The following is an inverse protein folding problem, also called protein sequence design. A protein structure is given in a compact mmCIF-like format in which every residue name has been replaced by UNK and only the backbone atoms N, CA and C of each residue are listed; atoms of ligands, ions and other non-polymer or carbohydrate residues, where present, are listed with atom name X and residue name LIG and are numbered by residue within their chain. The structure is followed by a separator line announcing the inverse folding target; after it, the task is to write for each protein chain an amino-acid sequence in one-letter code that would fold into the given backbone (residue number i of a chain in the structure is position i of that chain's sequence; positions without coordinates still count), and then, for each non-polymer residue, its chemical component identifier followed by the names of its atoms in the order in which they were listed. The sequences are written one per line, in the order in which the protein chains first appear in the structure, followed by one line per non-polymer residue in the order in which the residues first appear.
data_IF_733622531416
#
_entry.id   IF_733622531416
#
_cell.length_a   1.000
_cell.length_b   1.000
_cell.length_c   1.000
_cell.angle_alpha   90.00
_cell.angle_beta   90.00
_cell.angle_gamma   90.00
#
_symmetry.space_group_name_H-M   'P 1'
#
loop_
_entity.id
_entity.type
_entity.pdbx_description
1 polymer ?
#
# COMPACT_ATOMS: atom_id res chain seq x y z
N UNK A 1 -6.67 -39.14 1.70
CA UNK A 1 -6.44 -37.82 1.19
C UNK A 1 -5.02 -37.26 0.58
N UNK A 2 -4.77 -37.29 -0.66
CA UNK A 2 -3.42 -36.89 -0.92
C UNK A 2 -3.75 -35.16 -0.83
N UNK A 3 -2.76 -34.27 -0.27
CA UNK A 3 -2.70 -32.78 -0.04
C UNK A 3 -3.08 -32.13 -1.95
N UNK A 4 -3.95 -31.44 -1.75
CA UNK A 4 -4.10 -30.52 -3.19
C UNK A 4 -3.08 -29.75 -3.19
N UNK A 5 -1.79 -29.95 -4.22
CA UNK A 5 -1.13 -29.02 -4.62
C UNK A 5 -1.59 -27.62 -5.70
N UNK A 6 -2.02 -27.36 -4.99
CA UNK A 6 -2.55 -25.96 -5.50
C UNK A 6 -1.23 -25.38 -6.07
N UNK A 7 -2.00 -24.99 -7.85
CA UNK A 7 -0.52 -24.55 -8.28
C UNK A 7 0.10 -22.70 -7.75
N UNK A 8 1.27 -23.25 -7.38
CA UNK A 8 2.26 -21.84 -6.80
C UNK A 8 1.71 -20.83 -7.59
N UNK A 9 1.34 -19.92 -7.12
CA UNK A 9 1.25 -18.33 -8.07
C UNK A 9 2.29 -17.73 -8.86
N UNK A 10 1.84 -17.68 -10.14
CA UNK A 10 2.85 -17.62 -11.08
C UNK A 10 4.06 -16.64 -10.50
N UNK A 11 5.25 -16.95 -10.66
CA UNK A 11 6.29 -15.36 -10.44
C UNK A 11 5.75 -14.67 -11.67
N UNK A 12 5.63 -13.28 -10.92
CA UNK A 12 4.97 -12.11 -11.67
C UNK A 12 6.41 -11.38 -11.48
N UNK A 13 7.52 -11.84 -10.90
CA UNK A 13 9.33 -11.06 -11.45
C UNK A 13 9.24 -10.37 -12.68
N UNK A 14 9.10 -11.73 -13.69
CA UNK A 14 9.71 -10.97 -15.11
C UNK A 14 8.52 -10.52 -15.42
N UNK A 15 7.35 -10.29 -15.41
CA UNK A 15 6.34 -9.40 -15.75
C UNK A 15 6.93 -8.01 -14.97
N UNK A 16 7.00 -7.44 -14.02
CA UNK A 16 7.16 -6.62 -13.78
C UNK A 16 8.59 -5.73 -13.81
N UNK A 17 9.73 -6.63 -13.89
CA UNK A 17 11.04 -6.15 -14.49
C UNK A 17 10.56 -6.07 -16.02
N UNK A 18 10.15 -6.53 -16.40
CA UNK A 18 10.19 -6.00 -18.40
C UNK A 18 9.50 -4.82 -17.98
N UNK A 19 8.68 -4.66 -17.21
CA UNK A 19 7.00 -3.58 -17.12
C UNK A 19 8.01 -2.07 -17.05
N UNK A 20 9.23 -2.21 -15.90
CA UNK A 20 9.64 -1.25 -15.28
C UNK A 20 11.47 -1.33 -16.46
N UNK A 21 11.18 -1.81 -17.32
CA UNK A 21 12.60 -1.78 -17.78
C UNK A 21 12.08 -1.23 -19.42
N UNK A 22 11.10 -1.10 -19.49
CA UNK A 22 10.22 -0.43 -20.72
C UNK A 22 10.08 1.28 -20.64
N UNK A 23 9.67 1.73 -19.50
CA UNK A 23 9.08 2.91 -19.21
C UNK A 23 9.58 3.05 -17.54
N UNK A 24 9.49 4.12 -16.82
CA UNK A 24 9.87 4.66 -15.70
C UNK A 24 8.44 5.08 -15.46
N UNK A 25 7.54 5.29 -15.77
CA UNK A 25 6.00 5.34 -15.73
C UNK A 25 5.25 4.68 -16.34
N UNK A 26 5.27 3.34 -16.36
CA UNK A 26 4.56 2.16 -17.41
C UNK A 26 2.78 2.54 -17.09
N UNK A 27 2.45 2.83 -15.68
CA UNK A 27 0.98 3.11 -15.42
C UNK A 27 1.00 4.44 -15.48
N UNK A 28 1.23 5.16 -16.12
CA UNK A 28 1.20 6.89 -16.09
C UNK A 28 1.04 7.42 -14.85
N UNK A 29 1.02 7.19 -13.96
CA UNK A 29 1.09 7.61 -12.66
C UNK A 29 1.61 9.15 -12.30
N UNK A 30 2.53 10.10 -13.56
CA UNK A 30 2.81 11.09 -12.93
C UNK A 30 1.89 12.23 -13.88
N UNK A 31 1.30 11.55 -15.21
CA UNK A 31 0.64 12.23 -16.22
C UNK A 31 -0.77 12.38 -16.26
N UNK A 32 -1.04 11.16 -15.63
CA UNK A 32 -2.97 10.98 -16.16
C UNK A 32 -3.51 12.04 -14.40
N UNK A 33 -5.02 12.38 -15.27
CA UNK A 33 -5.58 13.22 -14.13
C UNK A 33 -5.74 12.53 -12.99
N UNK A 34 -6.41 11.00 -13.36
CA UNK A 34 -6.90 9.76 -12.48
C UNK A 34 -6.30 9.40 -11.62
N UNK A 35 -4.91 9.48 -11.59
CA UNK A 35 -3.95 9.12 -11.24
C UNK A 35 -3.73 10.36 -9.64
N UNK A 36 -3.48 11.41 -10.45
CA UNK A 36 -3.26 12.45 -9.60
C UNK A 36 -4.39 12.53 -8.55
N UNK A 37 -5.52 13.14 -9.10
CA UNK A 37 -7.01 12.68 -8.10
C UNK A 37 -6.84 11.67 -7.36
N UNK A 38 -6.96 10.47 -7.58
CA UNK A 38 -6.92 9.04 -6.71
C UNK A 38 -5.86 9.17 -5.32
N UNK A 39 -4.42 9.48 -5.69
CA UNK A 39 -3.71 10.24 -4.39
C UNK A 39 -4.15 11.22 -4.26
N UNK A 40 -4.95 12.36 -4.64
CA UNK A 40 -5.25 13.24 -3.71
C UNK A 40 -6.50 12.98 -2.56
N UNK A 41 -7.47 11.90 -3.43
CA UNK A 41 -8.53 11.39 -2.57
C UNK A 41 -7.54 10.80 -1.46
N UNK A 42 -7.00 9.89 -1.60
CA UNK A 42 -5.90 9.24 -0.55
C UNK A 42 -5.48 9.94 0.39
N UNK A 43 -4.52 10.94 0.25
CA UNK A 43 -4.16 12.12 1.09
C UNK A 43 -5.00 12.98 2.10
N UNK A 44 -6.09 13.33 1.42
CA UNK A 44 -7.21 13.72 2.17
C UNK A 44 -8.13 13.05 2.55
N UNK A 45 -8.54 11.67 3.10
CA UNK A 45 -8.74 10.47 3.69
C UNK A 45 -8.16 10.46 4.72
N UNK A 46 -6.69 10.62 4.92
CA UNK A 46 -5.68 10.83 6.34
C UNK A 46 -6.24 11.18 7.40
N UNK A 47 -6.66 10.83 8.78
CA UNK A 47 -7.17 11.60 9.87
C UNK A 47 -5.73 12.17 10.44
N UNK A 48 -4.68 12.37 9.83
CA UNK A 48 -3.61 13.14 11.20
C UNK A 48 -2.83 13.67 9.68
N UNK A 49 -3.03 15.06 10.35
CA UNK A 49 -1.92 16.52 9.25
C UNK A 49 -0.59 15.64 9.22
N UNK A 50 0.01 15.01 9.99
CA UNK A 50 1.80 14.04 9.85
C UNK A 50 1.31 13.22 10.21
N UNK A 51 2.12 12.05 10.22
CA UNK A 51 3.13 10.79 10.54
C UNK A 51 4.71 11.23 11.29
N UNK A 52 4.58 10.28 12.18
CA UNK A 52 6.37 10.40 12.62
C UNK A 52 7.06 9.26 11.56
N UNK A 53 6.37 8.02 11.56
CA UNK A 53 6.77 7.55 10.32
C UNK A 53 5.48 6.52 9.18
N UNK A 54 5.99 6.40 8.36
CA UNK A 54 5.02 5.68 7.41
C UNK A 54 5.90 4.23 6.66
N UNK A 55 5.38 3.46 6.12
CA UNK A 55 5.88 2.71 5.46
C UNK A 55 4.72 2.37 3.67
N UNK A 56 5.34 2.32 2.76
CA UNK A 56 4.57 2.18 1.85
C UNK A 56 5.00 0.57 1.00
N UNK A 57 4.18 -0.35 1.52
CA UNK A 57 4.82 -1.47 0.71
C UNK A 57 4.57 -1.82 -1.18
N UNK A 58 5.30 -2.19 -1.83
CA UNK A 58 4.61 -1.61 -3.47
C UNK A 58 5.01 -0.24 -3.88
N UNK A 59 6.35 -0.15 -3.88
CA UNK A 59 5.87 1.73 -4.06
C UNK A 59 5.91 1.78 -5.57
N UNK A 60 6.28 0.66 -6.22
CA UNK A 60 6.59 1.03 -8.04
C UNK A 60 7.95 2.33 -8.03
N UNK A 61 6.88 2.79 -8.98
CA UNK A 61 8.03 3.95 -9.45
C UNK A 61 8.29 4.98 -8.08
N UNK A 62 7.50 5.27 -7.28
CA UNK A 62 7.70 5.80 -5.49
C UNK A 62 6.88 7.32 -5.73
N UNK A 63 5.58 7.38 -7.00
CA UNK A 63 5.22 8.43 -7.17
C UNK A 63 3.88 8.85 -5.79
N UNK A 64 3.55 8.03 -5.14
CA UNK A 64 2.83 8.14 -3.72
C UNK A 64 3.59 8.64 -3.08
N UNK A 65 4.87 7.87 -2.86
CA UNK A 65 6.11 8.22 -2.03
C UNK A 65 6.52 9.29 -1.81
N UNK A 66 6.28 9.97 -2.57
CA UNK A 66 6.58 11.83 -2.77
C UNK A 66 5.80 12.21 -2.49
N UNK A 67 4.46 11.85 -2.54
CA UNK A 67 3.41 12.71 -1.79
C UNK A 67 3.27 12.47 -0.31
N UNK A 68 3.74 10.98 0.49
CA UNK A 68 3.95 10.93 1.78
C UNK A 68 4.98 10.97 2.38
N UNK A 69 5.58 11.66 1.65
CA UNK A 69 7.54 12.45 2.59
C UNK A 69 7.07 13.69 2.64
N UNK A 70 6.00 14.60 2.25
CA UNK A 70 5.55 16.13 2.23
C UNK A 70 4.70 15.47 3.99
N UNK A 71 3.90 14.60 3.89
CA UNK A 71 3.08 14.14 5.43
C UNK A 71 3.82 13.30 6.21
N UNK A 72 4.71 13.16 6.30
CA UNK A 72 5.53 11.95 7.26
C UNK A 72 7.01 12.46 7.46
N UNK A 73 7.73 12.66 8.84
CA UNK A 73 8.97 12.66 8.97
C UNK A 73 9.82 11.54 8.82
N UNK A 74 9.74 10.59 8.47
CA UNK A 74 10.15 9.27 8.03
C UNK A 74 9.40 8.51 7.05
N UNK A 75 9.81 8.22 5.43
CA UNK A 75 8.78 7.03 4.89
C UNK A 75 10.10 6.19 4.22
N UNK A 76 9.52 4.70 4.84
CA UNK A 76 10.59 3.32 4.37
C UNK A 76 9.04 3.36 3.08
N UNK A 77 9.83 3.13 2.03
CA UNK A 77 9.42 2.65 0.64
C UNK A 77 9.79 1.04 0.28
N UNK A 78 9.26 0.09 -0.09
CA UNK A 78 10.08 -0.91 -0.61
C UNK A 78 8.62 -1.43 -2.01
N UNK A 79 9.66 -2.25 -2.95
CA UNK A 79 9.10 -3.12 -3.93
C UNK A 79 10.26 -3.95 -4.06
N UNK A 80 9.76 -5.21 -4.79
CA UNK A 80 10.76 -6.59 -4.80
C UNK A 80 11.14 -6.59 -6.26
N UNK A 81 10.53 -5.45 -7.19
CA UNK A 81 11.39 -5.51 -8.10
C UNK A 81 12.82 -4.21 -8.20
N UNK A 82 13.97 -4.96 -8.50
CA UNK A 82 15.17 -4.08 -8.85
C UNK A 82 14.68 -2.87 -9.39
N UNK A 83 14.24 -2.86 -10.55
CA UNK A 83 13.90 -1.68 -11.55
C UNK A 83 13.39 -0.65 -10.71
N UNK A 84 11.90 -1.20 -10.48
CA UNK A 84 11.20 -0.15 -9.01
C UNK A 84 11.83 0.78 -8.25
N UNK A 85 12.60 -0.47 -7.86
CA UNK A 85 13.24 0.17 -6.34
C UNK A 85 14.27 1.81 -6.91
N UNK A 86 15.27 1.01 -8.17
CA UNK A 86 16.11 2.04 -8.63
C UNK A 86 15.12 2.89 -9.31
N UNK A 87 13.96 3.31 -10.00
CA UNK A 87 13.03 4.55 -10.60
C UNK A 87 13.07 5.06 -9.11
N UNK A 88 11.91 4.17 -7.95
CA UNK A 88 11.69 5.20 -6.79
C UNK A 88 12.66 5.80 -6.39
N UNK A 89 13.83 5.53 -6.18
CA UNK A 89 15.45 6.07 -5.58
C UNK A 89 15.68 7.38 -6.52
N UNK A 90 15.51 7.13 -7.73
CA UNK A 90 15.55 8.21 -8.61
C UNK A 90 14.97 9.55 -7.98
N UNK A 91 13.50 8.90 -8.32
CA UNK A 91 12.28 10.25 -7.75
C UNK A 91 12.58 10.55 -6.46
N UNK A 92 13.50 10.19 -5.85
CA UNK A 92 12.98 10.58 -4.30
C UNK A 92 14.36 11.06 -3.93
N UNK A 93 15.36 10.84 -4.76
CA UNK A 93 16.76 11.14 -4.46
C UNK A 93 16.85 12.97 -3.80
N UNK A 94 15.93 13.40 -3.87
CA UNK A 94 15.71 14.93 -3.48
C UNK A 94 15.20 15.07 -1.52
N UNK A 95 14.58 13.74 -1.54
CA UNK A 95 13.47 13.67 0.03
C UNK A 95 14.62 12.85 0.72
N UNK A 96 15.29 13.83 2.14
CA UNK A 96 15.68 13.53 3.16
C UNK A 96 15.43 12.27 3.95
N UNK A 97 13.82 12.26 4.00
CA UNK A 97 13.36 11.71 4.95
C UNK A 97 12.61 10.50 4.44
N UNK A 98 13.24 10.21 2.96
CA UNK A 98 12.72 8.65 2.68
C UNK A 98 13.75 8.05 2.12
N UNK A 99 13.90 6.87 2.90
CA UNK A 99 14.46 5.63 2.27
C UNK A 99 13.44 4.53 1.13
N UNK A 100 14.05 4.01 0.25
CA UNK A 100 13.75 2.85 -0.64
C UNK A 100 14.87 1.88 -0.41
N UNK A 101 13.92 0.37 -0.33
CA UNK A 101 14.35 -0.68 0.01
C UNK A 101 13.49 -1.84 -0.74
N UNK A 102 14.89 -3.11 -0.64
CA UNK A 102 14.18 -4.22 -2.20
C UNK A 102 13.11 -5.06 -0.70
N UNK A 103 12.12 -5.37 -0.52
CA UNK A 103 11.71 -6.43 -0.07
C UNK A 103 10.43 -7.49 -1.05
N UNK A 104 10.53 -8.62 -0.86
CA UNK A 104 9.38 -9.58 -0.93
C UNK A 104 8.66 -9.94 -0.34
N UNK A 105 7.45 -9.48 -0.21
CA UNK A 105 6.23 -9.46 0.29
C UNK A 105 5.32 -10.42 0.09
N UNK A 106 4.86 -11.62 0.84
CA UNK A 106 4.44 -10.85 2.31
C UNK A 106 6.01 -11.65 3.38
N UNK A 107 6.93 -12.64 2.83
CA UNK A 107 8.01 -13.09 3.79
C UNK A 107 8.66 -12.36 3.83
N UNK A 108 9.11 -10.92 3.26
CA UNK A 108 10.14 -10.01 3.50
C UNK A 108 9.48 -8.98 3.84
N UNK A 109 9.30 -9.20 5.30
CA UNK A 109 8.10 -7.90 6.05
C UNK A 109 9.60 -7.46 6.69
N UNK A 110 9.22 -5.96 6.77
CA UNK A 110 10.66 -5.29 7.43
C UNK A 110 10.27 -4.87 9.14
N UNK A 111 9.95 -5.88 9.83
CA UNK A 111 9.89 -6.70 11.03
C UNK A 111 10.85 -5.64 12.08
N UNK A 112 11.91 -5.32 11.67
CA UNK A 112 13.13 -4.72 12.76
C UNK A 112 12.82 -3.21 12.37
N UNK A 113 12.01 -2.63 11.12
CA UNK A 113 11.26 -1.04 10.96
C UNK A 113 10.39 -0.92 11.91
N UNK A 114 9.26 -1.77 12.17
CA UNK A 114 8.30 -1.55 12.93
C UNK A 114 7.93 -0.61 14.13
N UNK A 115 7.17 0.21 14.92
CA UNK A 115 5.73 0.15 14.30
C UNK A 115 5.92 1.44 13.43
N UNK A 116 4.93 1.31 12.87
CA UNK A 116 4.46 2.31 11.51
C UNK A 116 3.56 3.46 11.92
N UNK A 117 3.44 4.20 12.28
CA UNK A 117 2.04 5.64 12.26
C UNK A 117 0.72 5.22 11.68
N UNK A 118 1.49 4.78 9.97
CA UNK A 118 0.74 4.99 8.56
C UNK A 118 1.56 4.07 8.00
N UNK A 119 0.23 2.67 7.68
CA UNK A 119 1.41 1.80 6.37
C UNK A 119 -0.03 2.19 5.24
N UNK A 120 0.41 2.55 3.88
CA UNK A 120 -0.07 2.13 2.91
C UNK A 120 -0.14 1.30 2.18
N UNK A 121 -0.75 0.58 1.88
CA UNK A 121 -0.89 -0.30 0.56
C UNK A 121 -1.95 -0.28 -0.54
N UNK A 122 -1.13 0.09 -1.68
CA UNK A 122 -2.19 1.04 -2.97
C UNK A 122 -1.84 0.05 -3.62
N UNK A 123 -2.61 -0.69 -4.71
CA UNK A 123 -2.19 -1.48 -6.11
C UNK A 123 -1.60 -2.57 -5.69
N UNK A 124 -1.59 -3.32 -5.19
CA UNK A 124 -0.45 -4.57 -4.52
C UNK A 124 -1.71 -5.50 -4.10
N UNK A 125 -2.20 -5.92 -3.18
CA UNK A 125 -3.11 -6.39 -2.63
C UNK A 125 -3.74 -7.74 -4.12
N UNK A 126 -4.50 -7.05 -4.91
CA UNK A 126 -4.69 -7.91 -5.86
C UNK A 126 -3.31 -8.82 -7.12
N UNK A 127 -2.55 -8.67 -6.70
CA UNK A 127 -1.56 -9.59 -7.16
C UNK A 127 -0.82 -10.62 -6.39
N UNK A 128 -1.47 -10.89 -4.78
CA UNK A 128 -1.25 -11.83 -3.65
C UNK A 128 -1.94 -13.08 -3.98
N UNK A 129 -2.23 -14.18 -3.65
CA UNK A 129 -2.76 -14.87 -3.57
C UNK A 129 -3.48 -15.12 -2.25
N UNK A 130 -4.37 -15.48 -1.87
CA UNK A 130 -5.21 -15.17 -0.68
C UNK A 130 -4.56 -15.99 1.01
N UNK A 131 -3.68 -16.98 1.04
CA UNK A 131 -3.23 -16.92 1.80
C UNK A 131 -2.06 -15.64 2.16
N UNK A 132 -1.11 -15.29 0.99
CA UNK A 132 -0.10 -14.21 1.33
C UNK A 132 -0.99 -12.87 1.10
N UNK A 133 -1.73 -12.77 1.11
CA UNK A 133 -3.28 -11.46 1.07
C UNK A 133 -2.98 -11.56 2.59
N UNK A 134 -3.71 -12.88 3.35
CA UNK A 134 -4.11 -12.67 4.81
C UNK A 134 -2.48 -12.35 5.49
N UNK A 135 -1.62 -13.14 5.55
CA UNK A 135 -0.18 -13.00 6.16
C UNK A 135 0.07 -11.35 5.89
N UNK A 136 0.19 -10.65 4.80
CA UNK A 136 0.41 -8.86 4.21
C UNK A 136 -0.78 -8.31 5.53
N UNK A 137 -1.98 -8.36 5.66
CA UNK A 137 -3.00 -7.85 5.98
C UNK A 137 -2.63 -7.46 7.91
N UNK A 138 -2.12 -9.56 8.47
CA UNK A 138 -1.76 -9.37 9.19
C UNK A 138 -0.27 -8.96 9.94
N UNK A 139 0.50 -8.86 9.07
CA UNK A 139 1.73 -7.93 9.25
C UNK A 139 1.36 -6.52 9.45
N UNK A 140 0.11 -6.09 8.51
CA UNK A 140 0.23 -4.59 8.50
C UNK A 140 -0.20 -4.15 9.96
N UNK A 141 -1.29 -4.82 10.57
CA UNK A 141 -1.99 -4.78 11.85
C UNK A 141 -1.14 -5.04 12.61
N UNK A 142 -0.07 -5.75 12.82
CA UNK A 142 0.87 -6.01 13.71
C UNK A 142 1.95 -4.98 13.81
N UNK A 143 2.28 -4.42 12.74
CA UNK A 143 3.26 -3.63 12.70
C UNK A 143 2.64 -2.10 13.07
N UNK A 144 1.60 -1.51 12.99
CA UNK A 144 0.93 -0.29 13.40
C UNK A 144 1.16 0.09 15.08
N UNK A 145 1.73 1.53 14.88
CA UNK A 145 1.65 1.99 16.37
C UNK A 145 -0.09 2.42 17.04
N UNK A 146 -0.44 1.99 18.52
CA UNK A 146 -1.49 2.20 18.61
C UNK A 146 -2.64 3.06 18.02
N UNK A 147 -1.82 4.74 17.89
CA UNK A 147 -3.11 5.12 17.29
C UNK A 147 -2.78 5.17 15.35
N UNK A 148 -1.89 3.83 15.19
CA UNK A 148 -1.27 4.02 13.81
C UNK A 148 -2.77 3.39 13.08
N UNK A 149 -2.33 3.82 11.45
CA UNK A 149 -3.49 4.34 10.47
C UNK A 149 -3.19 3.24 9.43
N UNK A 150 -3.72 2.03 8.82
CA UNK A 150 -3.91 1.23 7.38
C UNK A 150 -4.52 2.03 6.72
N UNK A 151 -4.23 1.88 5.51
CA UNK A 151 -4.72 2.19 4.31
C UNK A 151 -4.46 1.61 3.28
N UNK A 152 -5.56 0.90 2.57
CA UNK A 152 -5.88 0.38 1.21
C UNK A 152 -6.47 1.25 0.04
N UNK A 153 -6.07 0.87 -0.97
CA UNK A 153 -6.43 1.83 -2.14
C UNK A 153 -6.02 1.33 -3.56
N UNK A 154 -7.25 0.47 -4.18
CA UNK A 154 -6.58 -0.56 -4.89
C UNK A 154 -7.97 -0.48 -6.67
N UNK A 155 -7.55 -0.29 -7.54
CA UNK A 155 -8.49 -0.75 -8.73
C UNK A 155 -9.37 -1.75 -8.75
N UNK A 156 -10.40 -1.48 -9.34
CA UNK A 156 -11.58 -2.40 -9.01
C UNK A 156 -11.88 -3.34 -10.62
N UNK A 157 -11.54 -2.75 -11.78
CA UNK A 157 -11.92 -3.00 -12.56
C UNK A 157 -10.99 -4.54 -12.81
N UNK A 158 -11.14 -5.51 -13.47
CA UNK A 158 -10.52 -7.03 -14.09
C UNK A 158 -9.49 -6.42 -14.83
N UNK A 159 -8.17 -7.31 -14.84
CA UNK A 159 -7.59 -7.58 -15.85
C UNK A 159 -6.91 -8.47 -15.75
N UNK A 160 -5.92 -9.09 -16.11
CA UNK A 160 -5.46 -10.52 -16.80
C UNK A 160 -4.24 -10.72 -15.59
N UNK A 161 -3.80 -9.99 -15.27
CA UNK A 161 -2.61 -10.10 -14.44
C UNK A 161 -3.41 -10.58 -12.83
N UNK A 162 -4.30 -9.98 -12.41
CA UNK A 162 -5.18 -10.15 -11.08
C UNK A 162 -5.38 -11.53 -10.74
N UNK A 163 -4.97 -11.38 -9.42
CA UNK A 163 -4.71 -12.49 -8.30
C UNK A 163 -5.93 -12.94 -7.49
N UNK A 164 -6.66 -11.37 -7.27
CA UNK A 164 -7.66 -11.50 -6.25
C UNK A 164 -8.25 -10.28 -6.37
N UNK A 165 -10.08 -10.46 -6.61
CA UNK A 165 -10.80 -9.39 -6.55
C UNK A 165 -10.54 -8.50 -5.23
N UNK A 166 -10.39 -6.86 -5.78
CA UNK A 166 -10.36 -5.73 -4.65
C UNK A 166 -11.23 -6.05 -3.61
N UNK A 167 -12.55 -6.27 -3.73
CA UNK A 167 -13.05 -7.08 -2.17
C UNK A 167 -12.66 -7.98 -1.64
N UNK A 168 -11.81 -8.59 -1.94
CA UNK A 168 -11.44 -9.73 -1.15
C UNK A 168 -10.26 -9.24 -0.36
N UNK A 169 -9.58 -8.42 -1.36
CA UNK A 169 -7.95 -7.52 -0.60
C UNK A 169 -8.24 -7.20 0.52
N UNK A 170 -9.30 -6.50 0.20
CA UNK A 170 -9.74 -5.06 1.34
C UNK A 170 -10.76 -5.90 2.64
N UNK A 171 -11.08 -7.16 2.23
CA UNK A 171 -11.54 -7.95 3.16
C UNK A 171 -10.79 -9.03 4.00
N UNK A 172 -9.38 -9.07 3.47
CA UNK A 172 -8.64 -9.38 4.49
C UNK A 172 -8.22 -8.30 5.36
N UNK A 173 -8.33 -6.71 5.19
CA UNK A 173 -7.51 -6.06 5.71
C UNK A 173 -9.11 -5.74 7.43
N UNK A 174 -10.18 -6.10 6.35
CA UNK A 174 -10.71 -5.77 7.42
C UNK A 174 -11.26 -6.95 8.61
N UNK A 175 -10.44 -8.18 8.59
CA UNK A 175 -10.01 -9.24 9.34
C UNK A 175 -9.22 -9.43 10.16
N UNK A 176 -8.98 -8.16 10.51
CA UNK A 176 -7.36 -7.92 11.05
C UNK A 176 -8.03 -7.34 12.17
N UNK A 177 -9.04 -7.27 12.69
CA UNK A 177 -9.66 -6.72 14.15
C UNK A 177 -9.50 -4.95 14.17
N UNK A 178 -9.10 -4.32 13.31
CA UNK A 178 -9.16 -2.53 13.14
C UNK A 178 -10.10 -2.51 12.73
N UNK A 179 -11.00 -1.13 13.56
CA UNK A 179 -12.06 -0.39 12.94
C UNK A 179 -11.81 0.44 11.61
N UNK A 180 -12.72 -0.15 10.79
CA UNK A 180 -12.75 0.58 9.53
C UNK A 180 -13.45 2.42 9.07
N UNK A 181 -12.49 3.14 9.85
CA UNK A 181 -12.95 4.52 10.03
C UNK A 181 -13.60 5.47 9.10
N UNK A 182 -13.11 4.77 7.24
CA UNK A 182 -12.97 5.58 6.41
C UNK A 182 -13.53 4.52 5.30
N UNK A 183 -14.43 5.07 3.86
CA UNK A 183 -14.77 3.82 3.21
C UNK A 183 -15.00 5.31 1.84
N UNK A 184 -14.26 5.19 0.69
CA UNK A 184 -14.68 5.65 -0.53
C UNK A 184 -14.71 4.68 -1.37
N UNK A 185 -15.71 4.71 -2.24
CA UNK A 185 -15.94 3.42 -3.03
C UNK A 185 -16.26 4.53 -4.84
N UNK A 186 -15.48 4.12 -5.54
CA UNK A 186 -16.00 4.56 -6.97
C UNK A 186 -16.15 3.58 -7.56
N UNK A 187 -16.56 3.41 -9.23
CA UNK A 187 -16.51 2.28 -10.10
C UNK A 187 -14.79 1.81 -10.52
N UNK A 188 -13.93 2.66 -10.74
CA UNK A 188 -12.47 2.48 -10.59
C UNK A 188 -11.68 2.07 -9.71
N UNK A 189 -12.40 2.86 -8.65
CA UNK A 189 -10.80 2.70 -7.37
C UNK A 189 -11.80 2.22 -5.66
N UNK A 190 -11.54 1.87 -4.77
CA UNK A 190 -12.08 1.22 -3.59
C UNK A 190 -10.88 1.88 -2.84
N UNK A 191 -11.22 2.54 -1.45
CA UNK A 191 -10.15 3.35 -0.17
C UNK A 191 -11.05 3.42 0.26
N UNK A 192 -10.34 2.38 1.70
CA UNK A 192 -10.67 1.80 2.97
C UNK A 192 -9.56 2.47 3.83
N UNK A 193 -9.81 2.84 5.07
CA UNK A 193 -9.22 2.93 5.80
C UNK A 193 -9.21 2.48 7.46
N UNK A 194 -8.59 2.03 8.31
CA UNK A 194 -8.38 0.86 8.95
C UNK A 194 -8.03 1.80 10.48
N UNK A 195 -8.18 1.73 11.16
CA UNK A 195 -7.35 2.28 12.84
C UNK A 195 -7.72 1.48 14.06
N UNK A 196 -6.74 1.44 14.90
CA UNK A 196 -7.28 0.88 16.20
C UNK A 196 -8.31 1.84 17.04
N UNK A 197 -8.20 3.01 16.90
CA UNK A 197 -9.03 4.01 17.26
C UNK A 197 -10.28 4.47 16.69
N UNK A 198 -11.20 3.33 16.80
CA UNK A 198 -12.70 3.98 15.74
C UNK A 198 -13.05 5.16 16.28
N UNK A 199 -12.39 6.52 16.84
CA UNK A 199 -13.07 7.45 16.89
C UNK A 199 -12.70 8.78 15.16
N UNK A 200 -13.84 9.41 14.97
CA UNK A 200 -14.06 10.03 13.86
C UNK A 200 -12.92 11.53 13.99
N UNK A 201 -12.49 11.87 13.13
CA UNK A 201 -11.65 12.82 13.35
C UNK A 201 -12.08 14.14 14.18
N UNK A 202 -13.43 14.41 14.01
CA UNK A 202 -14.18 15.74 14.83
C UNK A 202 -14.35 14.88 16.35
N UNK A 203 -14.37 13.54 16.58
CA UNK A 203 -14.12 13.46 17.91
C UNK A 203 -12.82 13.38 18.67
N UNK A 204 -11.82 12.84 17.63
CA UNK A 204 -10.85 13.49 18.55
C UNK A 204 -10.41 14.89 18.79
N UNK A 205 -10.41 15.47 18.04
CA UNK A 205 -10.78 17.00 18.30
C UNK A 205 -11.67 17.62 18.70
N UNK A 206 -12.82 16.82 19.40
CA UNK A 206 -13.42 17.62 20.34
C UNK A 206 -14.51 18.18 19.98
N UNK A 207 -14.76 18.20 18.70
CA UNK A 207 -16.00 18.70 18.22
C UNK A 207 -17.16 18.12 18.33
N UNK A 208 -17.31 16.76 18.28
CA UNK A 208 -18.97 16.35 18.77
C UNK A 208 -18.10 15.00 19.75
#
# INVERSE_FOLDING_TARGET
MTPHDDPKPADRRPYFESLYGSDDDPYGLRTRWYEERKRNVLLAALPHRRYATAYEPGCGAGELTVSLAARCDAVLASDFSARAVASARRRTAGLANVRVASHDLPDGWPHDEAPFDLIVVCELGYFLDAPAMCSLAEHCAASLTPDGVLVACDWRPDFDERALATDAVHGAFANTGLARTVRHAEDDFLLELWCRDARSVAQREGIR
#
